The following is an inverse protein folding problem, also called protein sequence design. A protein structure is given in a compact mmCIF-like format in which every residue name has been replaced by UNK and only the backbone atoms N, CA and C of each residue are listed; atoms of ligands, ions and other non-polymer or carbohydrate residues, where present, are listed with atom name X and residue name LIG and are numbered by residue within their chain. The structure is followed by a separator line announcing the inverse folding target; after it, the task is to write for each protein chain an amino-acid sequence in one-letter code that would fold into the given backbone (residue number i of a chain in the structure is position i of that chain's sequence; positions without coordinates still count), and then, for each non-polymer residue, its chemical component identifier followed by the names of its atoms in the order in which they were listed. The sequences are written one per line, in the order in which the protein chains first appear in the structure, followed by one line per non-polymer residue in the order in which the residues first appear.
data_IF_510231773480
#
_entry.id   IF_510231773480
#
_cell.length_a   1.000
_cell.length_b   1.000
_cell.length_c   1.000
_cell.angle_alpha   90.00
_cell.angle_beta   90.00
_cell.angle_gamma   90.00
#
_symmetry.space_group_name_H-M   'P 1'
#
loop_
_entity.id
_entity.type
_entity.pdbx_description
1 polymer ?
#
# COMPACT_ATOMS: atom_id res chain seq x y z
N UNK A 1 55.13 -28.57 -63.53
CA UNK A 1 54.97 -30.01 -62.56
C UNK A 1 54.89 -29.31 -61.07
N UNK A 2 53.22 -29.28 -61.05
CA UNK A 2 52.38 -29.19 -59.69
C UNK A 2 53.25 -30.16 -58.81
N UNK A 3 52.96 -28.76 -57.40
CA UNK A 3 52.56 -29.33 -56.00
C UNK A 3 52.60 -27.96 -55.12
N UNK A 4 50.62 -28.29 -54.57
CA UNK A 4 50.51 -27.06 -53.67
C UNK A 4 50.83 -26.39 -52.44
N UNK A 5 50.95 -24.79 -52.33
CA UNK A 5 50.91 -24.58 -51.37
C UNK A 5 49.84 -24.89 -51.01
N UNK A 6 49.33 -25.79 -49.67
CA UNK A 6 48.67 -25.47 -48.70
C UNK A 6 48.69 -24.62 -48.10
N UNK A 7 48.37 -23.30 -48.06
CA UNK A 7 47.87 -22.59 -46.99
C UNK A 7 47.08 -23.10 -45.49
N UNK A 8 47.34 -22.51 -44.43
CA UNK A 8 46.93 -22.78 -43.43
C UNK A 8 45.77 -22.69 -43.52
N UNK A 9 44.37 -23.39 -43.64
CA UNK A 9 42.82 -23.22 -44.30
C UNK A 9 42.73 -23.69 -42.42
N UNK A 10 43.18 -23.33 -41.82
CA UNK A 10 42.45 -23.48 -40.03
C UNK A 10 42.67 -21.87 -39.33
N UNK A 11 43.30 -21.12 -39.55
CA UNK A 11 43.32 -19.94 -38.68
C UNK A 11 42.17 -19.44 -39.04
N UNK A 12 41.89 -18.78 -40.37
CA UNK A 12 40.44 -17.88 -40.52
C UNK A 12 39.35 -18.48 -40.06
N UNK A 13 38.57 -19.74 -40.03
CA UNK A 13 37.85 -20.43 -39.51
C UNK A 13 38.30 -20.17 -37.74
N UNK A 14 39.11 -20.28 -37.39
CA UNK A 14 39.32 -19.66 -35.92
C UNK A 14 38.27 -18.62 -35.25
N UNK A 15 39.38 -17.56 -36.25
CA UNK A 15 39.38 -15.76 -36.51
C UNK A 15 37.54 -15.66 -36.47
N UNK A 16 36.84 -16.18 -37.30
CA UNK A 16 36.01 -15.98 -37.28
C UNK A 16 35.21 -16.59 -36.40
N UNK A 17 34.79 -17.58 -35.63
CA UNK A 17 34.40 -18.29 -34.65
C UNK A 17 34.53 -16.95 -33.09
N UNK A 18 35.87 -16.36 -33.62
CA UNK A 18 36.30 -16.03 -32.57
C UNK A 18 35.44 -14.50 -32.14
N UNK A 19 35.33 -13.92 -33.53
CA UNK A 19 34.45 -12.50 -33.48
C UNK A 19 32.70 -13.04 -33.09
N UNK A 20 32.72 -14.41 -33.85
CA UNK A 20 31.10 -14.18 -33.71
C UNK A 20 31.10 -14.23 -31.79
N UNK A 21 31.31 -15.18 -31.21
CA UNK A 21 31.41 -15.11 -29.51
C UNK A 21 31.81 -13.46 -28.91
N UNK A 22 32.56 -12.82 -29.85
CA UNK A 22 32.52 -11.37 -29.02
C UNK A 22 31.38 -11.01 -29.23
N UNK A 23 30.44 -11.12 -30.61
CA UNK A 23 29.66 -10.29 -30.74
C UNK A 23 28.16 -10.50 -29.84
N UNK A 24 28.34 -12.28 -29.76
CA UNK A 24 27.27 -12.50 -28.71
C UNK A 24 27.80 -11.80 -27.62
N UNK A 25 28.72 -12.01 -26.95
CA UNK A 25 28.98 -11.16 -25.79
C UNK A 25 28.33 -9.86 -25.78
N UNK A 26 28.97 -8.85 -26.65
CA UNK A 26 28.47 -7.73 -27.19
C UNK A 26 26.87 -7.33 -26.65
N UNK A 27 26.12 -8.37 -27.39
CA UNK A 27 24.68 -8.76 -26.95
C UNK A 27 23.92 -8.88 -26.14
N UNK A 28 24.81 -9.75 -25.33
CA UNK A 28 24.48 -10.31 -23.86
C UNK A 28 24.57 -9.35 -23.20
N UNK A 29 25.64 -8.49 -23.14
CA UNK A 29 25.71 -7.27 -21.94
C UNK A 29 25.02 -6.15 -22.42
N UNK A 30 24.73 -6.10 -23.40
CA UNK A 30 23.71 -4.39 -23.60
C UNK A 30 22.39 -4.67 -23.67
N UNK A 31 21.96 -6.33 -23.50
CA UNK A 31 20.81 -6.60 -22.91
C UNK A 31 20.78 -6.49 -21.43
N UNK A 32 22.19 -6.91 -20.82
CA UNK A 32 21.72 -6.70 -19.04
C UNK A 32 21.91 -5.50 -18.75
N UNK A 33 22.49 -4.59 -19.43
CA UNK A 33 22.69 -3.18 -19.17
C UNK A 33 21.12 -2.33 -19.42
N UNK A 34 20.82 -3.14 -20.46
CA UNK A 34 18.99 -2.65 -20.55
C UNK A 34 18.42 -3.18 -19.26
N UNK A 35 18.65 -4.45 -18.86
CA UNK A 35 17.69 -4.91 -17.69
C UNK A 35 17.89 -4.07 -16.56
N UNK A 36 19.58 -3.76 -16.64
CA UNK A 36 19.88 -3.04 -15.29
C UNK A 36 19.07 -1.66 -14.75
N UNK A 37 19.33 -1.05 -16.27
CA UNK A 37 18.70 0.65 -16.21
C UNK A 37 17.10 0.74 -16.12
N UNK A 38 16.09 -0.73 -16.49
CA UNK A 38 15.03 -1.09 -16.30
C UNK A 38 14.77 -1.19 -14.88
N UNK A 39 15.51 -1.94 -14.46
CA UNK A 39 15.28 -2.54 -12.60
C UNK A 39 15.61 -1.12 -11.80
N UNK A 40 16.58 -0.09 -12.20
CA UNK A 40 17.24 0.72 -11.43
C UNK A 40 15.79 1.39 -11.88
N UNK A 41 14.88 1.75 -12.27
CA UNK A 41 13.78 3.10 -12.80
C UNK A 41 12.69 2.07 -12.10
N UNK A 42 12.54 0.73 -11.91
CA UNK A 42 11.45 0.12 -11.56
C UNK A 42 11.48 0.45 -9.65
N UNK A 43 13.21 0.25 -9.31
CA UNK A 43 13.45 0.69 -7.78
C UNK A 43 12.71 1.87 -7.32
N UNK A 44 13.25 3.08 -8.47
CA UNK A 44 13.02 4.46 -8.11
C UNK A 44 11.33 4.56 -7.86
N UNK A 45 10.33 3.93 -8.83
CA UNK A 45 9.41 3.96 -8.55
C UNK A 45 8.62 3.59 -7.69
N UNK A 46 9.30 2.68 -7.09
CA UNK A 46 8.59 1.75 -6.12
C UNK A 46 8.80 2.32 -4.41
N UNK A 47 10.43 3.19 -4.56
CA UNK A 47 10.50 4.21 -3.57
C UNK A 47 9.60 5.41 -3.33
N UNK A 48 9.36 5.88 -4.46
CA UNK A 48 8.29 6.85 -4.51
C UNK A 48 6.55 6.84 -3.95
N UNK A 49 6.54 5.43 -4.45
CA UNK A 49 4.95 4.49 -4.27
C UNK A 49 5.32 4.26 -2.35
N UNK A 50 6.07 3.79 -2.17
CA UNK A 50 6.64 3.17 -0.47
C UNK A 50 6.24 4.97 0.14
N UNK A 51 6.94 5.44 -0.09
CA UNK A 51 6.45 7.01 0.65
C UNK A 51 5.17 8.07 0.88
N UNK A 52 4.46 7.41 -0.44
CA UNK A 52 3.60 8.02 -0.41
C UNK A 52 2.03 7.09 0.39
N UNK A 53 2.56 5.96 0.43
CA UNK A 53 1.72 4.92 1.31
C UNK A 53 1.90 5.18 2.52
N UNK A 54 3.33 5.48 2.75
CA UNK A 54 3.73 5.64 4.37
C UNK A 54 2.83 7.20 4.86
N UNK A 55 3.01 8.14 4.03
CA UNK A 55 2.22 8.96 4.11
C UNK A 55 0.74 9.02 4.51
N UNK A 56 0.23 7.83 3.28
CA UNK A 56 -1.56 7.87 3.67
C UNK A 56 -1.73 7.44 4.99
N UNK A 57 -0.74 6.38 5.24
CA UNK A 57 -0.40 5.33 6.59
C UNK A 57 -0.45 6.13 8.02
N UNK A 58 0.29 7.15 7.82
CA UNK A 58 0.18 7.90 8.97
C UNK A 58 -0.75 8.69 9.38
N UNK A 59 -1.58 9.26 7.81
CA UNK A 59 -2.59 10.20 8.31
C UNK A 59 -3.89 9.20 8.81
N UNK A 60 -4.21 8.14 8.27
CA UNK A 60 -5.12 7.53 8.34
C UNK A 60 -5.45 6.78 9.98
N UNK A 61 -3.71 6.67 10.76
CA UNK A 61 -3.46 6.38 11.95
C UNK A 61 -3.86 7.52 12.71
N UNK A 62 -3.47 8.36 12.42
CA UNK A 62 -3.96 9.79 13.40
C UNK A 62 -4.96 10.33 13.60
N UNK A 63 -5.83 10.46 12.19
CA UNK A 63 -7.10 10.39 11.88
C UNK A 63 -7.79 9.08 12.88
N UNK A 64 -7.18 8.33 12.62
CA UNK A 64 -8.52 6.54 13.21
C UNK A 64 -8.44 7.14 15.01
N UNK A 65 -7.20 7.25 15.62
CA UNK A 65 -6.58 7.84 16.75
C UNK A 65 -7.79 8.65 17.40
N UNK A 66 -7.76 9.83 16.61
CA UNK A 66 -8.66 10.68 17.19
C UNK A 66 -10.11 10.57 17.07
N UNK A 67 -10.64 10.23 15.81
CA UNK A 67 -11.82 9.38 15.87
C UNK A 67 -11.98 8.80 17.13
N UNK A 68 -11.07 7.66 17.90
CA UNK A 68 -11.60 6.91 18.57
C UNK A 68 -11.74 7.34 20.41
N UNK A 69 -11.14 8.87 19.83
CA UNK A 69 -10.93 9.05 21.40
C UNK A 69 -12.33 9.93 21.44
N UNK A 70 -12.78 10.60 20.14
CA UNK A 70 -13.67 11.19 20.05
C UNK A 70 -15.22 10.31 20.56
N UNK A 71 -15.11 9.20 19.89
CA UNK A 71 -15.80 8.10 20.10
C UNK A 71 -16.58 7.80 21.34
N UNK A 72 -15.40 7.43 22.31
CA UNK A 72 -15.91 7.21 23.35
C UNK A 72 -15.91 8.45 24.44
N UNK A 73 -15.34 9.88 23.73
CA UNK A 73 -15.85 10.51 24.76
C UNK A 73 -17.52 11.04 24.68
N UNK A 74 -17.93 10.67 23.20
CA UNK A 74 -19.41 10.67 23.23
C UNK A 74 -20.49 9.48 23.44
N UNK A 75 -20.01 8.73 23.53
CA UNK A 75 -20.41 7.78 24.48
C UNK A 75 -20.67 7.36 25.97
N UNK A 76 -19.37 7.78 26.34
CA UNK A 76 -19.65 8.28 27.87
C UNK A 76 -20.19 9.67 28.29
N UNK A 77 -20.49 10.79 27.17
CA UNK A 77 -21.28 11.45 27.40
C UNK A 77 -22.79 10.89 27.74
N UNK A 78 -22.81 10.27 26.62
CA UNK A 78 -24.29 9.39 26.10
C UNK A 78 -24.86 8.64 27.37
N UNK A 79 -23.99 8.10 27.69
CA UNK A 79 -23.92 7.37 29.14
C UNK A 79 -24.67 7.96 30.77
N UNK A 80 -24.24 8.91 30.58
CA UNK A 80 -24.35 10.01 31.67
C UNK A 80 -25.46 10.79 31.61
N UNK A 81 -25.77 11.36 30.47
CA UNK A 81 -26.80 12.22 29.91
C UNK A 81 -27.96 10.80 30.37
N UNK A 82 -27.91 10.01 29.83
CA UNK A 82 -29.12 8.87 30.45
C UNK A 82 -29.32 8.14 31.50
N UNK A 83 -28.46 7.91 32.32
CA UNK A 83 -28.12 8.09 33.69
C UNK A 83 -29.10 9.38 34.33
N UNK A 84 -28.84 10.41 33.92
CA UNK A 84 -29.59 11.86 34.58
C UNK A 84 -30.57 11.97 34.46
N UNK A 85 -31.39 11.12 33.19
CA UNK A 85 -33.09 10.86 32.34
C UNK A 85 -33.53 10.05 33.52
N UNK A 86 -32.78 9.24 33.83
CA UNK A 86 -33.33 7.92 34.59
C UNK A 86 -33.49 8.15 35.65
N UNK A 87 -32.61 9.32 36.82
CA UNK A 87 -32.94 9.71 38.10
C UNK A 87 -33.81 10.35 38.16
N UNK A 88 -34.12 11.30 36.74
CA UNK A 88 -35.15 12.63 37.37
C UNK A 88 -36.51 12.28 36.80
N UNK A 89 -36.64 10.55 36.68
CA UNK A 89 -37.64 10.10 35.71
C UNK A 89 -39.00 9.56 36.79
N UNK A 90 -38.30 9.47 37.69
CA UNK A 90 -39.52 9.15 39.09
C UNK A 90 -39.95 10.46 39.54
N UNK A 91 -39.50 11.67 39.40
CA UNK A 91 -40.12 12.63 39.48
C UNK A 91 -41.12 13.21 39.03
N UNK A 92 -41.37 12.67 37.49
CA UNK A 92 -42.41 13.16 36.74
C UNK A 92 -43.70 12.15 37.05
N UNK A 93 -45.06 11.99 36.78
CA UNK A 93 -46.43 11.85 37.00
C UNK A 93 -46.39 10.87 36.06
N UNK A 94 -47.40 9.66 36.36
CA UNK A 94 -47.14 8.69 35.90
C UNK A 94 -47.48 8.09 34.26
N UNK A 95 -48.22 9.60 33.70
CA UNK A 95 -48.60 9.58 31.99
C UNK A 95 -46.98 9.88 31.32
N UNK A 96 -46.35 10.72 32.20
CA UNK A 96 -45.19 11.82 32.01
C UNK A 96 -43.88 10.77 31.85
N UNK A 97 -43.93 9.73 32.78
CA UNK A 97 -42.71 8.87 32.68
C UNK A 97 -42.86 7.32 31.36
N UNK A 98 -44.11 7.25 31.35
CA UNK A 98 -43.87 6.75 30.04
C UNK A 98 -43.77 7.15 28.56
N UNK A 99 -44.20 8.43 28.40
CA UNK A 99 -44.39 9.08 27.39
C UNK A 99 -42.67 9.42 27.29
N UNK A 100 -41.81 9.52 28.04
CA UNK A 100 -40.69 10.10 28.38
C UNK A 100 -39.35 8.62 28.13
N UNK A 101 -40.06 7.83 29.29
CA UNK A 101 -39.28 6.36 28.76
C UNK A 101 -39.58 5.81 27.58
N UNK A 102 -40.59 6.21 26.42
CA UNK A 102 -40.33 5.40 25.14
C UNK A 102 -39.53 6.57 24.42
N UNK A 103 -39.72 7.81 24.31
CA UNK A 103 -38.69 8.92 24.06
C UNK A 103 -37.20 8.35 24.03
N UNK A 104 -37.19 7.86 25.37
CA UNK A 104 -35.20 7.63 25.21
C UNK A 104 -34.79 6.89 24.91
N UNK A 105 -35.68 5.43 25.01
CA UNK A 105 -35.18 4.48 23.89
C UNK A 105 -35.38 4.73 22.45
N UNK A 106 -36.03 5.59 21.58
CA UNK A 106 -36.45 5.80 20.60
C UNK A 106 -34.98 6.40 20.29
N UNK A 107 -34.40 7.55 21.14
CA UNK A 107 -33.17 8.74 20.76
C UNK A 107 -31.65 7.31 20.93
N UNK A 108 -31.91 6.83 21.21
CA UNK A 108 -30.74 5.32 21.45
C UNK A 108 -30.99 4.71 19.89
N UNK A 109 -31.62 4.49 19.17
CA UNK A 109 -31.83 4.15 17.51
C UNK A 109 -31.61 5.08 16.82
N UNK A 110 -30.48 4.88 15.99
CA UNK A 110 -29.64 5.46 15.26
C UNK A 110 -30.12 4.91 13.77
N UNK A 111 -30.92 4.87 12.82
CA UNK A 111 -31.23 4.42 11.80
C UNK A 111 -30.60 4.87 10.81
#
# INVERSE_FOLDING_TARGET
MYSGRSGPQGSSQVDFSIMEYCDRIKKEFSLLQQQCQSLKFDCEKLAQEKIEVHRQYVMYYEMSYGLNVEMHRQSELAKRYLAICHQILPCLSQEQQNQVAATLERAKQVT
#
